data_IF_526341343130
#
_entry.id   IF_526341343130
#
_cell.length_a   1.000
_cell.length_b   1.000
_cell.length_c   1.000
_cell.angle_alpha   90.00
_cell.angle_beta   90.00
_cell.angle_gamma   90.00
#
_symmetry.space_group_name_H-M   'P 1'
#
loop_
_entity.id
_entity.type
_entity.pdbx_description
1 polymer ?
#
# COMPACT_ATOMS: atom_id res chain seq x y z
N UNK A 1 6.71 -20.23 47.41
CA UNK A 1 5.75 -19.57 46.54
C UNK A 1 5.91 -19.71 45.10
N UNK A 2 5.48 -19.84 43.84
CA UNK A 2 6.09 -20.59 42.74
C UNK A 2 5.23 -19.16 42.09
N UNK A 3 6.93 -18.13 41.88
CA UNK A 3 6.02 -16.58 40.68
C UNK A 3 5.66 -17.34 39.83
N UNK A 4 4.74 -16.47 38.97
CA UNK A 4 3.70 -16.84 37.93
C UNK A 4 4.99 -16.36 36.69
N UNK A 5 5.06 -17.43 35.79
CA UNK A 5 5.91 -17.56 34.79
C UNK A 5 5.44 -16.15 33.81
N UNK A 6 6.39 -15.35 33.54
CA UNK A 6 5.77 -14.01 32.48
C UNK A 6 4.82 -14.22 31.57
N UNK A 7 4.45 -15.75 31.27
CA UNK A 7 3.75 -15.98 30.20
C UNK A 7 1.84 -15.89 30.20
N UNK A 8 2.07 -15.46 31.94
CA UNK A 8 0.76 -15.48 32.75
C UNK A 8 0.64 -13.84 32.79
N UNK A 9 1.15 -13.43 32.27
CA UNK A 9 1.00 -11.68 32.51
C UNK A 9 -0.70 -11.10 31.86
N UNK A 10 -1.63 -11.14 32.58
CA UNK A 10 -2.25 -11.21 31.74
C UNK A 10 -2.87 -9.18 31.60
N UNK A 11 -2.89 -9.27 30.21
CA UNK A 11 -3.31 -7.78 30.16
C UNK A 11 -4.72 -7.39 30.77
N UNK A 12 -4.37 -6.52 31.59
CA UNK A 12 -5.26 -6.26 32.59
C UNK A 12 -6.09 -4.84 31.61
N UNK A 13 -6.94 -5.10 30.89
CA UNK A 13 -7.42 -4.11 29.96
C UNK A 13 -8.99 -3.65 30.74
N UNK A 14 -9.07 -2.63 31.21
CA UNK A 14 -9.97 -1.99 31.90
C UNK A 14 -11.13 -1.75 31.10
N UNK A 15 -12.12 -1.23 31.64
CA UNK A 15 -13.49 -0.71 31.05
C UNK A 15 -12.91 0.56 30.12
N UNK A 16 -12.45 1.14 31.32
CA UNK A 16 -12.21 3.03 30.33
C UNK A 16 -10.89 2.59 29.20
N UNK A 17 -9.94 1.55 29.21
CA UNK A 17 -9.37 1.33 27.94
C UNK A 17 -9.84 1.03 27.45
N UNK A 18 -11.15 -0.10 27.09
CA UNK A 18 -12.06 -0.10 25.60
C UNK A 18 -12.38 0.96 25.32
N UNK A 19 -13.43 1.84 26.43
CA UNK A 19 -14.25 2.66 26.19
C UNK A 19 -13.25 3.90 24.91
N UNK A 20 -11.68 4.40 25.57
CA UNK A 20 -10.63 5.07 25.11
C UNK A 20 -10.61 4.48 23.44
N UNK A 21 -10.23 3.31 23.16
CA UNK A 21 -9.72 2.44 22.37
C UNK A 21 -11.05 2.79 21.13
N UNK A 22 -12.12 2.52 21.54
CA UNK A 22 -13.55 2.35 20.75
C UNK A 22 -13.67 4.01 20.37
N UNK A 23 -13.49 4.87 21.32
CA UNK A 23 -13.64 6.33 21.07
C UNK A 23 -12.23 7.06 20.02
N UNK A 24 -11.03 6.47 20.65
CA UNK A 24 -9.77 6.92 19.66
C UNK A 24 -10.19 6.64 18.18
N UNK A 25 -11.03 5.25 18.00
CA UNK A 25 -10.80 4.53 16.64
C UNK A 25 -12.40 5.29 15.60
N UNK A 26 -13.15 5.46 16.67
CA UNK A 26 -14.47 6.41 15.56
C UNK A 26 -13.97 7.82 15.23
N UNK A 27 -13.32 8.19 16.45
CA UNK A 27 -12.87 10.26 16.38
C UNK A 27 -12.00 9.61 14.92
N UNK A 28 -11.25 9.25 14.55
CA UNK A 28 -10.22 8.68 13.61
C UNK A 28 -10.56 8.91 12.46
N UNK A 29 -11.38 7.24 12.58
CA UNK A 29 -12.38 7.22 11.05
C UNK A 29 -13.08 8.17 10.56
N UNK A 30 -13.98 8.83 11.37
CA UNK A 30 -14.63 10.28 11.14
C UNK A 30 -13.60 11.61 10.55
N UNK A 31 -12.56 11.70 11.10
CA UNK A 31 -11.36 12.56 10.74
C UNK A 31 -11.16 11.96 9.44
N UNK A 32 -11.09 10.94 9.10
CA UNK A 32 -10.56 10.32 7.53
C UNK A 32 -11.87 10.33 6.78
N UNK A 33 -12.59 10.32 6.92
CA UNK A 33 -13.62 10.96 6.11
C UNK A 33 -14.13 12.20 5.67
N UNK A 34 -14.10 13.08 6.92
CA UNK A 34 -13.56 14.49 6.85
C UNK A 34 -12.99 15.20 5.84
N UNK A 35 -11.61 14.65 5.86
CA UNK A 35 -10.47 14.83 5.40
C UNK A 35 -10.28 14.12 3.76
N UNK A 36 -11.04 13.21 2.87
CA UNK A 36 -11.23 12.71 1.81
C UNK A 36 -11.15 13.28 0.68
N UNK A 37 -11.86 14.86 1.08
CA UNK A 37 -11.92 15.65 -0.19
C UNK A 37 -10.63 16.61 -0.14
N UNK A 38 -9.58 16.31 0.30
CA UNK A 38 -8.50 17.24 0.72
C UNK A 38 -7.21 16.52 -0.13
N UNK A 39 -7.86 15.02 0.74
CA UNK A 39 -6.54 13.61 0.14
C UNK A 39 -6.76 13.59 -1.37
N UNK A 40 -7.95 13.76 -1.86
CA UNK A 40 -8.22 13.35 -3.49
C UNK A 40 -7.55 14.99 -4.27
N UNK A 41 -7.27 15.81 -3.58
CA UNK A 41 -7.38 17.42 -4.24
C UNK A 41 -5.36 17.02 -4.39
N UNK A 42 -5.02 16.60 -3.23
CA UNK A 42 -3.73 16.39 -3.07
C UNK A 42 -2.82 15.67 -3.75
N UNK A 43 -3.31 14.30 -3.75
CA UNK A 43 -3.17 13.12 -4.42
C UNK A 43 -3.43 14.05 -6.88
N UNK A 44 -4.50 14.62 -6.33
CA UNK A 44 -4.28 15.24 -7.96
C UNK A 44 -3.85 16.28 -7.78
N UNK A 45 -2.59 17.25 -7.54
CA UNK A 45 -1.82 17.89 -7.32
C UNK A 45 -0.37 17.26 -7.53
N UNK A 46 -0.65 16.34 -6.76
CA UNK A 46 0.81 15.14 -7.03
C UNK A 46 0.61 14.69 -8.84
N UNK A 47 -0.27 14.38 -9.02
CA UNK A 47 -0.64 13.77 -10.47
C UNK A 47 -0.42 14.82 -11.54
N UNK A 48 -1.08 16.35 -11.37
CA UNK A 48 -0.55 17.12 -12.24
C UNK A 48 0.63 17.63 -12.24
N UNK A 49 1.64 18.01 -10.94
CA UNK A 49 3.07 17.94 -11.12
C UNK A 49 3.93 16.80 -11.48
N UNK A 50 3.37 15.52 -11.97
CA UNK A 50 4.52 14.81 -12.50
C UNK A 50 4.06 14.41 -13.80
N UNK A 51 2.73 14.64 -14.52
CA UNK A 51 2.71 14.30 -15.69
C UNK A 51 3.30 15.83 -16.45
N UNK A 52 3.30 17.13 -15.83
CA UNK A 52 4.31 17.73 -16.46
C UNK A 52 5.41 17.82 -16.11
N UNK A 53 6.03 17.62 -15.40
CA UNK A 53 7.25 17.49 -14.84
C UNK A 53 8.15 15.90 -16.13
N UNK A 54 7.34 15.20 -15.98
CA UNK A 54 7.86 14.00 -16.93
C UNK A 54 7.02 13.95 -18.41
N UNK A 55 6.97 15.13 -18.54
CA UNK A 55 6.25 15.57 -19.81
C UNK A 55 5.33 14.29 -20.67
N UNK A 56 4.61 13.62 -19.83
CA UNK A 56 3.42 12.74 -20.09
C UNK A 56 2.48 13.40 -20.91
N UNK A 57 2.09 12.57 -22.24
CA UNK A 57 0.83 12.56 -22.86
C UNK A 57 -0.44 12.33 -22.06
N UNK A 58 -1.62 13.45 -22.41
CA UNK A 58 -3.03 12.86 -21.56
C UNK A 58 -2.92 14.26 -20.61
N UNK A 59 -4.42 13.82 -20.13
CA UNK A 59 -4.85 15.15 -18.98
C UNK A 59 -4.94 14.62 -17.88
N UNK A 60 -4.47 15.04 -17.07
CA UNK A 60 -4.86 14.37 -15.39
C UNK A 60 -6.54 14.37 -15.09
N UNK A 61 -7.36 13.76 -14.83
CA UNK A 61 -9.08 14.13 -14.78
C UNK A 61 -9.42 13.64 -13.67
N UNK A 62 -10.34 14.12 -12.87
CA UNK A 62 -10.79 13.75 -11.27
C UNK A 62 -11.77 13.03 -11.41
N UNK A 63 -11.98 11.87 -11.20
CA UNK A 63 -12.87 10.78 -10.79
C UNK A 63 -13.99 10.97 -9.65
N UNK A 64 -14.97 11.30 -10.17
CA UNK A 64 -15.89 11.65 -8.42
C UNK A 64 -16.27 9.93 -8.04
N UNK A 65 -16.02 9.81 -7.07
CA UNK A 65 -16.56 8.72 -5.74
C UNK A 65 -17.37 8.91 -4.86
N UNK A 66 -18.58 8.23 -5.15
CA UNK A 66 -19.54 8.52 -4.38
C UNK A 66 -19.63 6.78 -2.66
N UNK A 67 -19.18 7.17 -1.59
CA UNK A 67 -19.32 6.55 -0.97
C UNK A 67 -20.85 6.66 -0.46
N UNK A 68 -21.90 5.63 -0.51
CA UNK A 68 -23.44 5.85 0.13
C UNK A 68 -23.78 7.37 -0.51
N UNK A 69 -24.87 7.86 0.03
CA UNK A 69 -25.76 9.14 -0.06
C UNK A 69 -24.78 10.56 0.66
N UNK A 70 -23.77 10.55 1.30
CA UNK A 70 -23.71 11.48 2.42
C UNK A 70 -21.93 11.41 1.50
N UNK A 71 -20.88 10.74 1.50
CA UNK A 71 -19.39 11.25 1.13
C UNK A 71 -19.14 10.75 -0.20
N UNK A 72 -19.01 12.26 -0.21
CA UNK A 72 -18.35 12.46 -2.00
C UNK A 72 -16.81 13.12 -2.02
N UNK A 73 -16.20 12.26 -2.96
CA UNK A 73 -14.93 12.47 -3.22
C UNK A 73 -14.26 12.20 -4.75
N UNK A 74 -13.32 13.17 -5.10
CA UNK A 74 -12.96 12.85 -6.45
C UNK A 74 -11.24 11.96 -6.30
N UNK A 75 -10.94 11.00 -6.96
CA UNK A 75 -9.58 10.28 -7.04
C UNK A 75 -8.77 10.93 -8.58
N UNK A 76 -7.72 11.22 -8.76
CA UNK A 76 -7.27 11.76 -10.04
C UNK A 76 -7.00 10.54 -11.15
N UNK A 77 -7.72 10.49 -12.01
CA UNK A 77 -6.57 9.32 -13.00
C UNK A 77 -5.61 10.42 -13.89
N UNK A 78 -4.61 9.57 -14.65
CA UNK A 78 -4.51 9.83 -16.22
C UNK A 78 -5.13 9.33 -16.91
N UNK A 79 -5.64 10.20 -17.84
CA UNK A 79 -6.76 10.01 -19.15
C UNK A 79 -5.85 10.11 -20.24
N UNK A 80 -5.18 8.48 -20.22
CA UNK A 80 -4.29 7.92 -21.17
C UNK A 80 -4.35 6.69 -21.47
N UNK A 81 -3.59 6.29 -22.58
CA UNK A 81 -3.49 4.77 -22.75
C UNK A 81 -2.47 4.04 -22.00
N UNK A 82 -2.21 2.87 -21.68
CA UNK A 82 -1.22 2.08 -21.56
C UNK A 82 -0.19 2.16 -22.98
N UNK A 83 1.10 1.61 -22.99
CA UNK A 83 2.06 1.15 -23.88
C UNK A 83 2.00 -0.28 -24.20
N UNK A 84 1.99 -0.39 -25.39
CA UNK A 84 1.26 -1.96 -26.23
C UNK A 84 2.52 -2.92 -25.34
N UNK A 85 2.20 -4.00 -25.25
CA UNK A 85 3.81 -5.02 -25.17
C UNK A 85 4.10 -5.14 -26.30
N UNK A 86 5.28 -4.32 -26.78
CA UNK A 86 6.35 -4.12 -27.97
C UNK A 86 6.72 -5.44 -27.74
N UNK A 87 7.47 -6.10 -28.94
CA UNK A 87 8.09 -7.14 -28.94
C UNK A 87 9.69 -6.99 -28.59
N UNK A 88 10.08 -5.66 -28.85
CA UNK A 88 11.61 -5.84 -28.28
C UNK A 88 11.61 -5.43 -26.66
N UNK A 89 10.48 -4.85 -26.09
CA UNK A 89 10.23 -4.72 -24.50
C UNK A 89 9.75 -6.16 -23.76
N UNK A 90 8.93 -7.04 -24.58
CA UNK A 90 8.83 -8.29 -24.31
C UNK A 90 10.36 -9.30 -24.27
N UNK A 91 10.78 -8.77 -25.43
CA UNK A 91 12.20 -9.98 -25.19
C UNK A 91 13.50 -9.19 -24.33
N UNK A 92 13.31 -8.02 -23.97
CA UNK A 92 14.42 -7.47 -22.80
C UNK A 92 13.91 -7.81 -21.80
N UNK A 93 12.55 -7.72 -21.75
CA UNK A 93 11.33 -8.48 -20.14
C UNK A 93 11.91 -9.84 -19.88
N UNK A 94 11.90 -10.88 -20.90
CA UNK A 94 11.92 -12.11 -20.73
C UNK A 94 13.71 -12.44 -20.38
N UNK A 95 14.68 -11.95 -20.52
CA UNK A 95 16.09 -12.15 -21.04
C UNK A 95 16.28 -11.64 -19.25
N UNK A 96 16.06 -10.08 -18.80
CA UNK A 96 16.00 -9.94 -17.67
C UNK A 96 15.19 -10.85 -16.82
N UNK A 97 14.05 -11.13 -16.68
CA UNK A 97 13.30 -12.73 -16.03
C UNK A 97 13.98 -13.47 -15.88
N UNK A 98 14.85 -14.01 -17.06
CA UNK A 98 15.62 -15.32 -17.11
C UNK A 98 17.08 -15.11 -16.08
N UNK A 99 17.30 -13.88 -16.58
CA UNK A 99 18.68 -13.15 -15.66
C UNK A 99 18.55 -13.17 -14.20
N UNK A 100 17.93 -13.04 -13.76
CA UNK A 100 17.35 -12.73 -12.05
C UNK A 100 16.55 -13.95 -11.90
N UNK A 101 16.42 -14.44 -12.21
CA UNK A 101 16.03 -16.11 -12.01
C UNK A 101 17.24 -17.09 -11.60
N UNK A 102 18.34 -16.76 -12.98
CA UNK A 102 19.69 -17.43 -12.51
C UNK A 102 20.43 -16.59 -11.65
N UNK A 103 20.43 -15.60 -11.69
CA UNK A 103 20.86 -14.96 -10.03
C UNK A 103 20.81 -15.46 -8.89
N UNK A 104 19.37 -16.17 -8.95
CA UNK A 104 19.15 -16.18 -7.47
C UNK A 104 19.54 -17.82 -6.99
N UNK A 105 20.23 -18.39 -7.87
CA UNK A 105 21.13 -19.71 -7.97
C UNK A 105 22.87 -19.44 -7.08
N UNK A 106 23.06 -17.85 -7.26
CA UNK A 106 23.92 -18.30 -7.11
C UNK A 106 24.03 -16.93 -5.34
N UNK A 107 23.32 -16.53 -5.37
CA UNK A 107 23.15 -15.68 -3.65
C UNK A 107 23.13 -17.13 -2.73
N UNK A 108 23.72 -16.64 -1.53
CA UNK A 108 24.25 -17.28 -0.24
C UNK A 108 22.69 -17.93 0.65
N UNK A 109 22.97 -19.14 1.25
CA UNK A 109 21.41 -19.13 2.10
C UNK A 109 21.54 -18.34 3.01
N UNK A 110 22.19 -17.43 3.46
CA UNK A 110 21.78 -15.94 4.89
C UNK A 110 20.86 -15.52 3.59
N UNK A 111 20.85 -15.44 2.69
CA UNK A 111 20.11 -14.27 1.90
C UNK A 111 18.34 -14.85 1.23
N UNK A 112 17.97 -16.37 1.72
CA UNK A 112 17.00 -16.74 1.70
C UNK A 112 15.45 -16.13 1.56
N UNK A 113 15.20 -15.07 2.26
CA UNK A 113 14.14 -14.04 2.45
C UNK A 113 14.04 -13.39 1.00
N UNK A 114 15.43 -12.81 0.48
CA UNK A 114 15.67 -12.03 -0.64
C UNK A 114 15.44 -13.35 -2.26
N UNK A 115 15.96 -14.45 -2.22
CA UNK A 115 16.13 -15.61 -3.28
C UNK A 115 14.60 -15.61 -3.50
N UNK A 116 13.41 -15.79 -2.37
CA UNK A 116 11.96 -16.23 -2.51
C UNK A 116 11.72 -15.17 -2.72
N UNK A 117 11.67 -13.58 -2.53
CA UNK A 117 11.25 -12.70 -2.77
C UNK A 117 11.60 -12.38 -4.38
N UNK A 118 12.60 -12.56 -5.17
CA UNK A 118 13.23 -12.65 -6.23
C UNK A 118 12.36 -13.50 -7.18
N UNK A 119 12.18 -14.75 -6.80
CA UNK A 119 11.63 -15.95 -7.67
C UNK A 119 10.23 -15.71 -7.54
N UNK A 120 9.21 -14.71 -6.76
CA UNK A 120 7.78 -14.81 -6.45
C UNK A 120 8.09 -13.11 -7.23
N UNK A 121 8.98 -12.43 -7.61
CA UNK A 121 8.73 -11.41 -8.79
C UNK A 121 9.00 -11.55 -10.08
N UNK A 122 10.00 -12.30 -10.38
CA UNK A 122 9.89 -13.64 -11.81
C UNK A 122 8.89 -14.33 -11.66
N UNK A 123 8.22 -14.91 -10.99
CA UNK A 123 7.16 -15.85 -10.94
C UNK A 123 6.22 -14.76 -11.83
N UNK A 124 5.68 -13.59 -11.03
CA UNK A 124 4.42 -12.92 -11.72
C UNK A 124 4.67 -12.24 -12.88
N UNK A 125 6.26 -11.74 -13.16
CA UNK A 125 6.88 -11.74 -14.41
C UNK A 125 6.26 -12.45 -15.46
N UNK A 126 7.12 -13.83 -15.48
CA UNK A 126 7.20 -14.68 -16.23
C UNK A 126 5.40 -15.48 -16.41
N UNK A 127 4.89 -15.11 -15.72
CA UNK A 127 2.91 -15.70 -16.12
C UNK A 127 2.79 -14.44 -16.94
N UNK A 128 3.27 -13.24 -16.59
CA UNK A 128 2.49 -12.21 -17.25
C UNK A 128 2.92 -12.60 -18.74
N UNK A 129 4.59 -12.47 -19.05
CA UNK A 129 5.17 -12.50 -20.41
C UNK A 129 4.28 -13.52 -21.03
N UNK A 130 4.25 -14.51 -20.73
CA UNK A 130 3.63 -15.85 -21.09
C UNK A 130 2.32 -15.37 -21.50
N UNK A 131 1.40 -14.63 -21.07
CA UNK A 131 -0.01 -14.42 -21.44
C UNK A 131 -0.10 -13.48 -22.41
N UNK A 132 0.73 -12.08 -22.14
CA UNK A 132 0.88 -11.51 -23.37
C UNK A 132 1.53 -12.43 -24.92
N UNK A 133 2.05 -13.48 -24.82
CA UNK A 133 2.11 -13.85 -26.18
C UNK A 133 1.13 -14.39 -26.42
N UNK A 134 -0.12 -15.11 -25.79
CA UNK A 134 -1.30 -15.70 -26.21
C UNK A 134 -2.22 -14.96 -26.45
N UNK A 135 -2.60 -13.75 -25.52
CA UNK A 135 -4.00 -13.47 -25.59
C UNK A 135 -3.82 -12.01 -24.97
N UNK A 136 -2.81 -11.37 -25.40
CA UNK A 136 -2.96 -10.03 -25.36
C UNK A 136 -3.71 -9.04 -25.72
N UNK A 137 -4.62 -9.71 -26.58
CA UNK A 137 -5.68 -8.57 -27.28
C UNK A 137 -7.03 -8.65 -26.21
N UNK A 138 -7.05 -9.68 -25.20
CA UNK A 138 -7.71 -9.92 -24.10
C UNK A 138 -7.45 -9.33 -22.81
N UNK A 139 -6.26 -8.68 -22.31
CA UNK A 139 -6.03 -8.17 -21.30
C UNK A 139 -7.15 -7.27 -21.39
N UNK A 140 -8.62 -7.56 -20.14
CA UNK A 140 -9.22 -6.56 -19.42
C UNK A 140 -8.84 -5.08 -19.07
N UNK A 141 -7.82 -5.17 -18.51
CA UNK A 141 -7.62 -3.89 -18.15
C UNK A 141 -7.13 -2.91 -18.36
N UNK A 142 -7.08 -1.40 -18.34
CA UNK A 142 -6.78 -0.38 -18.74
C UNK A 142 -6.23 0.94 -18.05
N UNK A 143 -5.50 1.50 -18.24
CA UNK A 143 -5.12 2.22 -17.23
C UNK A 143 -4.98 2.98 -16.58
N UNK A 144 -6.48 3.23 -16.98
CA UNK A 144 -7.16 4.82 -15.82
C UNK A 144 -8.13 3.48 -14.83
N UNK A 145 -8.60 2.44 -14.88
CA UNK A 145 -9.14 1.88 -14.33
C UNK A 145 -8.45 0.61 -13.81
N UNK A 146 -7.16 0.55 -13.97
CA UNK A 146 -6.17 0.19 -12.67
C UNK A 146 -5.62 1.53 -12.00
N UNK A 147 -5.35 2.66 -12.24
CA UNK A 147 -4.81 3.42 -11.65
C UNK A 147 -5.97 4.01 -10.34
N UNK A 148 -7.22 4.21 -10.48
CA UNK A 148 -8.23 4.21 -10.50
C UNK A 148 -8.56 3.42 -8.92
N UNK A 149 -8.78 2.53 -9.09
CA UNK A 149 -8.87 0.88 -8.32
C UNK A 149 -7.89 1.04 -7.47
N UNK A 150 -6.52 1.33 -7.48
CA UNK A 150 -5.57 1.36 -7.07
C UNK A 150 -5.55 2.74 -5.74
N UNK A 151 -5.95 3.42 -6.35
CA UNK A 151 -5.98 4.58 -5.45
C UNK A 151 -7.37 4.63 -4.38
N UNK A 152 -8.38 3.74 -4.93
CA UNK A 152 -9.17 3.93 -4.15
C UNK A 152 -9.30 2.57 -3.46
N UNK A 153 -8.61 1.56 -3.22
CA UNK A 153 -7.76 0.61 -2.20
C UNK A 153 -7.15 1.23 -1.68
N UNK A 154 -6.38 2.48 -1.60
CA UNK A 154 -5.65 2.86 -0.57
C UNK A 154 -6.22 3.28 0.30
N UNK A 155 -7.02 4.61 -0.18
CA UNK A 155 -8.23 5.42 0.20
C UNK A 155 -8.90 4.09 1.53
N UNK A 156 -9.56 2.90 0.97
CA UNK A 156 -9.99 2.22 2.31
C UNK A 156 -8.85 1.66 2.95
N UNK A 157 -7.86 1.14 2.45
CA UNK A 157 -6.91 0.70 3.68
C UNK A 157 -6.08 1.94 4.92
N UNK A 158 -5.96 3.42 4.25
CA UNK A 158 -5.69 4.23 5.24
C UNK A 158 -7.10 4.57 5.99
N UNK A 159 -8.75 4.30 5.61
CA UNK A 159 -9.59 4.31 6.35
C UNK A 159 -9.68 2.82 7.38
N UNK A 160 -9.28 2.27 7.07
CA UNK A 160 -9.22 1.11 7.88
C UNK A 160 -8.25 0.95 9.23
N UNK A 161 -6.92 1.81 9.04
CA UNK A 161 -5.90 2.21 10.00
C UNK A 161 -6.21 2.00 11.31
N UNK A 162 -7.20 2.69 11.64
CA UNK A 162 -7.69 2.81 13.15
C UNK A 162 -8.31 1.89 13.18
N UNK A 163 -9.41 1.22 12.59
CA UNK A 163 -9.79 0.04 13.26
C UNK A 163 -8.89 -1.36 13.00
N UNK A 164 -7.93 -1.48 12.21
CA UNK A 164 -6.67 -2.10 12.44
C UNK A 164 -6.05 -1.93 13.91
N UNK A 165 -5.85 -1.21 13.94
CA UNK A 165 -4.78 -0.69 15.21
C UNK A 165 -5.98 -0.61 16.52
N UNK A 166 -7.03 -0.55 16.16
CA UNK A 166 -7.80 -0.36 17.46
C UNK A 166 -7.93 -2.27 17.90
N UNK A 167 -8.22 -3.08 17.27
CA UNK A 167 -7.94 -4.11 17.66
C UNK A 167 -6.62 -4.94 17.60
N UNK A 168 -5.71 -4.00 17.36
CA UNK A 168 -4.63 -4.86 17.52
C UNK A 168 -3.89 -4.02 18.63
N UNK A 169 -3.50 -2.84 18.54
CA UNK A 169 -2.16 -1.64 18.59
C UNK A 169 -2.99 -1.31 19.67
N UNK A 170 -4.15 -0.47 19.91
CA UNK A 170 -4.92 0.20 20.66
C UNK A 170 -5.06 -0.34 22.44
N UNK A 171 -5.39 -1.78 22.15
CA UNK A 171 -5.47 -2.89 23.36
C UNK A 171 -4.14 -2.73 24.66
N UNK A 172 -3.09 -2.46 24.24
CA UNK A 172 -2.13 -2.40 24.50
C UNK A 172 -1.67 -1.49 25.62
N UNK A 173 -1.07 -1.42 26.60
CA UNK A 173 -0.74 -0.63 27.38
C UNK A 173 0.63 0.98 27.19
N UNK A 174 -0.05 1.15 26.10
CA UNK A 174 0.80 2.29 25.30
C UNK A 174 -0.43 3.78 25.92
N UNK A 175 0.36 4.49 26.31
CA UNK A 175 0.09 6.19 25.96
C UNK A 175 -1.08 6.46 25.54
N UNK A 176 -2.05 7.42 25.00
CA UNK A 176 -3.15 7.64 24.59
C UNK A 176 -2.00 8.52 23.33
N UNK A 177 -1.01 9.43 23.36
CA UNK A 177 -0.13 9.83 22.60
C UNK A 177 0.46 9.04 21.55
N UNK A 178 0.98 7.83 21.84
CA UNK A 178 1.42 6.82 21.07
C UNK A 178 0.40 6.28 20.38
N UNK A 179 -0.87 6.18 20.96
CA UNK A 179 -2.00 4.86 20.51
C UNK A 179 -2.38 6.45 18.88
N UNK A 180 -2.07 7.14 18.96
CA UNK A 180 -2.70 8.90 18.44
C UNK A 180 -1.39 8.54 17.28
N UNK A 181 -0.13 8.93 18.09
CA UNK A 181 0.88 9.56 17.00
C UNK A 181 1.27 7.86 16.02
N UNK A 182 0.71 6.57 16.23
CA UNK A 182 1.07 5.91 15.14
C UNK A 182 0.08 5.72 14.26
N UNK A 183 -1.07 6.15 14.56
CA UNK A 183 -2.23 5.99 13.51
C UNK A 183 -1.97 7.27 12.84
N UNK A 184 -1.54 8.75 12.85
CA UNK A 184 -1.72 9.47 12.00
C UNK A 184 -0.33 9.64 11.31
N UNK A 185 0.86 9.05 12.19
CA UNK A 185 1.97 8.86 11.13
C UNK A 185 2.09 8.07 10.35
N UNK A 186 1.41 6.56 10.36
CA UNK A 186 1.01 5.58 9.42
C UNK A 186 -0.12 6.33 8.46
N UNK A 187 -0.93 6.62 8.80
CA UNK A 187 -1.77 7.17 7.75
C UNK A 187 -1.49 8.50 7.11
N UNK A 188 -1.03 9.37 7.51
CA UNK A 188 0.08 10.61 6.92
C UNK A 188 1.26 10.22 5.74
N UNK A 189 1.65 9.36 5.98
CA UNK A 189 2.86 8.43 5.54
C UNK A 189 2.16 8.19 4.26
N UNK A 190 1.00 7.20 4.09
CA UNK A 190 0.56 6.44 2.99
C UNK A 190 -0.22 7.63 2.46
N UNK A 191 -0.92 8.61 2.72
CA UNK A 191 -1.51 9.50 2.40
C UNK A 191 -0.52 10.59 1.02
N UNK A 192 0.78 10.21 1.94
CA UNK A 192 1.82 10.92 0.82
C UNK A 192 2.61 10.18 -0.30
N UNK A 193 2.75 8.89 0.65
CA UNK A 193 3.61 7.55 -0.31
C UNK A 193 2.42 7.20 -1.67
N UNK A 194 1.14 6.82 -1.60
CA UNK A 194 0.18 6.20 -2.03
C UNK A 194 0.50 6.84 -3.45
N UNK A 195 -0.40 8.46 -3.46
CA UNK A 195 -0.01 8.81 -5.31
C UNK A 195 0.89 8.93 -5.78
N UNK A 196 2.29 8.81 -5.10
CA UNK A 196 4.26 8.59 -5.62
C UNK A 196 4.01 7.68 -6.28
N UNK A 197 3.54 6.51 -5.66
CA UNK A 197 3.50 5.04 -6.11
C UNK A 197 2.75 5.17 -7.12
N UNK A 198 1.80 5.05 -7.37
CA UNK A 198 0.42 5.20 -8.35
C UNK A 198 0.84 5.85 -9.99
N UNK A 199 1.55 6.78 -9.02
CA UNK A 199 1.83 7.65 -9.83
C UNK A 199 3.53 7.14 -11.05
N UNK A 200 4.13 6.34 -10.30
CA UNK A 200 5.22 6.09 -10.94
C UNK A 200 4.91 5.02 -12.16
N UNK A 201 3.93 4.01 -11.02
CA UNK A 201 2.85 3.13 -12.18
C UNK A 201 2.52 3.50 -13.19
N UNK A 202 1.75 4.70 -13.24
CA UNK A 202 1.41 5.33 -14.76
C UNK A 202 2.85 5.20 -15.42
N UNK A 203 3.56 5.99 -14.88
CA UNK A 203 5.21 6.42 -15.91
C UNK A 203 5.53 4.81 -16.29
N UNK A 204 5.37 3.78 -15.53
CA UNK A 204 6.22 2.47 -15.75
C UNK A 204 5.08 1.41 -17.30
N UNK A 205 3.46 1.90 -16.67
CA UNK A 205 2.75 1.07 -18.09
C UNK A 205 2.68 1.43 -18.96
N UNK A 206 2.64 3.44 -19.18
CA UNK A 206 2.71 4.14 -20.58
C UNK A 206 4.04 3.63 -21.64
N UNK A 207 4.78 2.74 -20.78
CA UNK A 207 5.67 2.24 -21.45
C UNK A 207 5.69 0.80 -22.02
N UNK A 208 4.84 0.25 -20.85
CA UNK A 208 4.23 -1.26 -21.73
C UNK A 208 3.11 -1.35 -20.08
N UNK A 209 2.12 -2.31 -20.95
CA UNK A 209 1.73 -2.97 -19.92
C UNK A 209 1.69 -4.45 -19.55
N UNK A 210 3.10 -4.78 -19.98
CA UNK A 210 3.69 -6.04 -19.71
C UNK A 210 3.82 -6.17 -18.15
N UNK A 211 4.47 -5.21 -17.45
CA UNK A 211 4.44 -4.40 -16.22
C UNK A 211 3.21 -4.81 -15.57
N UNK A 212 2.19 -4.51 -15.45
CA UNK A 212 1.02 -4.39 -14.65
C UNK A 212 0.70 -5.44 -13.73
N UNK A 213 0.79 -6.53 -14.06
CA UNK A 213 0.51 -8.08 -13.20
C UNK A 213 1.78 -7.65 -12.16
N UNK A 214 2.99 -7.27 -12.13
CA UNK A 214 3.74 -7.41 -11.60
C UNK A 214 3.59 -6.06 -10.53
N UNK A 215 3.05 -4.88 -11.10
CA UNK A 215 3.17 -3.52 -9.84
C UNK A 215 1.87 -3.80 -9.44
N UNK A 216 0.79 -4.81 -9.96
CA UNK A 216 -0.21 -5.07 -9.09
C UNK A 216 -0.28 -5.67 -8.04
N UNK A 217 0.59 -7.07 -8.17
CA UNK A 217 0.46 -8.16 -7.18
C UNK A 217 1.74 -7.77 -6.00
N UNK A 218 2.86 -6.85 -6.75
CA UNK A 218 3.66 -7.33 -5.77
C UNK A 218 3.81 -5.69 -4.96
N UNK A 219 3.97 -4.62 -6.58
CA UNK A 219 4.47 -3.43 -5.72
C UNK A 219 3.24 -2.56 -5.64
N UNK A 220 2.15 -2.73 -5.70
CA UNK A 220 0.36 -2.33 -5.42
C UNK A 220 -0.06 -1.75 -3.89
N UNK A 221 -0.97 -3.14 -3.35
CA UNK A 221 -1.84 -2.68 -2.11
C UNK A 221 -0.79 -3.48 -1.23
N UNK A 222 0.05 -4.90 -2.16
CA UNK A 222 0.72 -5.75 -0.53
C UNK A 222 2.20 -4.69 -0.36
N UNK A 223 2.74 -3.96 -1.07
CA UNK A 223 3.35 -2.41 -0.82
C UNK A 223 3.15 -1.56 0.16
N UNK A 224 1.46 -1.25 0.21
CA UNK A 224 1.15 -0.44 0.80
C UNK A 224 0.67 -1.01 2.07
N UNK A 225 0.51 -2.15 1.94
CA UNK A 225 0.32 -3.19 3.78
C UNK A 225 1.62 -3.45 4.19
N UNK A 226 2.45 -4.03 4.11
CA UNK A 226 3.84 -4.04 4.10
C UNK A 226 4.52 -2.62 4.83
N UNK A 227 4.36 -1.71 4.06
CA UNK A 227 4.88 -0.36 4.84
C UNK A 227 4.05 -0.43 6.09
N UNK A 228 3.17 -0.31 6.07
CA UNK A 228 2.04 -0.61 7.35
C UNK A 228 2.51 -1.71 8.17
N UNK A 229 2.46 -2.10 7.68
CA UNK A 229 3.46 -3.72 8.82
C UNK A 229 4.93 -3.07 9.32
N UNK A 230 5.22 -2.76 8.89
CA UNK A 230 6.91 -1.80 9.20
C UNK A 230 6.72 -1.16 9.98
N UNK A 231 5.83 -0.50 9.85
CA UNK A 231 5.35 1.01 10.73
C UNK A 231 4.74 0.72 12.45
N UNK A 232 3.66 -0.53 11.92
CA UNK A 232 3.11 -1.19 12.96
C UNK A 232 4.34 -1.99 13.62
N UNK A 233 5.20 -2.61 12.98
CA UNK A 233 6.10 -3.00 14.10
C UNK A 233 7.21 -2.22 14.85
N UNK A 234 7.66 -1.47 14.08
CA UNK A 234 8.22 0.09 14.68
C UNK A 234 7.24 0.94 15.86
N UNK A 235 5.94 0.91 15.68
CA UNK A 235 5.48 1.42 17.18
C UNK A 235 5.63 0.21 17.98
N UNK A 236 5.39 -0.67 17.76
CA UNK A 236 5.20 -1.89 18.96
C UNK A 236 6.65 -1.56 19.64
N UNK A 237 7.82 -1.37 18.81
CA UNK A 237 9.40 -1.16 19.81
C UNK A 237 9.06 -0.10 20.73
N UNK A 238 8.34 0.75 21.04
CA UNK A 238 8.09 1.85 21.48
C UNK A 238 7.86 1.27 23.23
N UNK A 239 8.46 2.25 24.40
CA UNK A 239 7.96 1.32 25.42
C UNK A 239 6.91 2.17 25.97
N UNK A 240 6.75 0.66 26.93
CA UNK A 240 4.96 0.70 27.34
C UNK A 240 5.07 1.75 28.61
N UNK A 241 3.46 1.91 28.92
CA UNK A 241 3.39 3.04 30.17
C UNK A 241 4.09 2.11 31.76
N UNK A 242 3.60 0.84 31.91
CA UNK A 242 4.29 -0.12 32.58
C UNK A 242 5.46 -0.75 32.18
N UNK A 243 6.43 -0.29 32.51
CA UNK A 243 7.91 -0.55 32.41
C UNK A 243 7.95 -1.86 33.80
N UNK A 244 7.35 -3.05 32.82
CA UNK A 244 7.88 -4.22 34.09
C UNK A 244 9.32 -3.89 34.92
N UNK A 245 9.32 -3.39 35.87
CA UNK A 245 10.16 -2.97 37.13
C UNK A 245 10.89 -3.88 37.18
N UNK A 246 11.97 -3.96 36.60
CA UNK A 246 13.43 -5.15 36.34
C UNK A 246 13.63 -4.93 38.01
#
# INVERSE_FOLDING_TARGET
MITPHRAFARLHVGTKDVVACVCLTVILSLCWIRILPWVGSLWGRVFVYWTKALQLEGSVVMAPQQWGARIHFALPYLNASAGPPDPHTWWITAVVTVLVFAITYFMSEEMVPWIYLLRFLVFLQGTSLVYFVFAAARFPHDLTSYTLSMLFFGTILIGLLPLILGFTYYLLDFSLLKRLALTVISAGYLIAFVPLQYMLHVYILRKSILFMPLLYFAFGPSLDVLIFVSLYSWGMSWKSKSSLVA
#
